data_IF_510647513503
#
_entry.id   IF_510647513503
#
_cell.length_a   1.000
_cell.length_b   1.000
_cell.length_c   1.000
_cell.angle_alpha   90.00
_cell.angle_beta   90.00
_cell.angle_gamma   90.00
#
_symmetry.space_group_name_H-M   'P 1'
#
loop_
_entity.id
_entity.type
_entity.pdbx_description
1 polymer ?
#
# COMPACT_ATOMS: atom_id res chain seq x y z
N UNK A 1 -5.43 -6.84 -28.92
CA UNK A 1 -4.99 -7.95 -28.07
C UNK A 1 -6.41 -8.42 -28.00
N UNK A 2 -7.40 -8.32 -27.70
CA UNK A 2 -8.88 -9.26 -27.04
C UNK A 2 -9.28 -9.71 -28.35
N UNK A 3 -9.20 -8.87 -29.66
CA UNK A 3 -9.74 -9.58 -31.04
C UNK A 3 -8.73 -10.78 -31.50
N UNK A 4 -7.70 -10.53 -30.64
CA UNK A 4 -6.90 -12.07 -31.23
C UNK A 4 -7.03 -12.93 -30.39
N UNK A 5 -8.20 -12.96 -28.98
CA UNK A 5 -8.21 -14.19 -28.33
C UNK A 5 -9.47 -14.37 -29.12
N UNK A 6 -10.16 -13.59 -29.43
CA UNK A 6 -11.94 -14.01 -29.97
C UNK A 6 -11.41 -14.93 -31.31
N UNK A 7 -10.46 -14.44 -32.28
CA UNK A 7 -10.22 -15.38 -33.63
C UNK A 7 -9.94 -16.75 -33.33
N UNK A 8 -9.11 -16.81 -32.05
CA UNK A 8 -9.03 -18.12 -31.04
C UNK A 8 -9.97 -18.54 -30.05
N UNK A 9 -10.90 -18.55 -30.42
CA UNK A 9 -12.05 -18.44 -30.16
C UNK A 9 -12.69 -18.92 -28.36
N UNK A 10 -11.58 -17.97 -27.85
CA UNK A 10 -11.88 -17.56 -26.81
C UNK A 10 -12.82 -16.69 -26.42
N UNK A 11 -13.97 -16.62 -25.44
CA UNK A 11 -15.27 -15.93 -25.19
C UNK A 11 -14.14 -15.00 -23.93
N UNK A 12 -14.35 -13.41 -24.03
CA UNK A 12 -13.13 -12.67 -23.30
C UNK A 12 -14.47 -12.07 -22.36
N UNK A 13 -14.11 -11.53 -20.98
CA UNK A 13 -14.80 -10.60 -20.23
C UNK A 13 -13.78 -9.53 -19.75
N UNK A 14 -13.64 -8.48 -19.50
CA UNK A 14 -13.00 -7.59 -18.97
C UNK A 14 -13.70 -6.32 -18.23
N UNK A 15 -13.26 -5.93 -17.43
CA UNK A 15 -13.14 -4.81 -16.09
C UNK A 15 -12.14 -4.18 -15.72
N UNK A 16 -12.23 -2.46 -15.29
CA UNK A 16 -11.75 -2.37 -14.73
C UNK A 16 -12.27 -2.19 -12.81
N UNK A 17 -11.40 -2.71 -12.29
CA UNK A 17 -11.87 -2.99 -11.16
C UNK A 17 -11.11 -2.43 -9.86
N UNK A 18 -11.61 -2.30 -8.79
CA UNK A 18 -11.55 -1.78 -7.61
C UNK A 18 -10.99 -2.35 -6.67
N UNK A 19 -10.17 -3.09 -6.09
CA UNK A 19 -9.29 -4.28 -5.11
C UNK A 19 -10.27 -3.89 -3.82
N UNK A 20 -10.73 -2.81 -3.85
CA UNK A 20 -11.86 -2.91 -2.14
C UNK A 20 -13.28 -3.40 -2.20
N UNK A 21 -13.31 -3.04 -3.90
CA UNK A 21 -15.01 -3.79 -4.04
C UNK A 21 -14.93 -5.53 -3.75
N UNK A 22 -13.25 -5.76 -3.19
CA UNK A 22 -13.25 -7.15 -3.17
C UNK A 22 -13.07 -7.67 -2.12
N UNK A 23 -12.72 -6.65 -1.02
CA UNK A 23 -12.06 -7.09 0.52
C UNK A 23 -10.82 -6.67 0.63
N UNK A 24 -10.06 -6.02 -0.30
CA UNK A 24 -8.85 -6.00 -0.17
C UNK A 24 -8.99 -3.91 0.94
N UNK A 25 -8.09 -4.37 2.06
CA UNK A 25 -8.27 -3.02 2.53
C UNK A 25 -7.62 -1.96 1.59
N UNK A 26 -7.29 -2.00 0.16
CA UNK A 26 -6.62 -0.94 -0.31
C UNK A 26 -7.36 -0.61 -1.70
N UNK A 27 -7.26 0.80 -2.01
CA UNK A 27 -7.87 1.72 -3.04
C UNK A 27 -6.62 1.46 -4.05
N UNK A 28 -6.71 0.08 -4.99
CA UNK A 28 -6.35 -0.09 -6.25
C UNK A 28 -6.59 -0.50 -7.23
N UNK A 29 -6.77 0.10 -8.79
CA UNK A 29 -8.06 -0.07 -10.12
C UNK A 29 -6.84 -0.64 -10.72
N UNK A 30 -7.20 -1.61 -10.92
CA UNK A 30 -6.85 -2.83 -12.18
C UNK A 30 -7.52 -3.16 -13.31
N UNK A 31 -7.11 -3.36 -14.66
CA UNK A 31 -7.75 -3.97 -15.99
C UNK A 31 -7.73 -5.55 -15.16
N UNK A 32 -8.96 -6.05 -14.97
CA UNK A 32 -8.79 -7.96 -15.07
C UNK A 32 -9.63 -8.33 -16.57
N UNK A 33 -8.77 -9.53 -16.62
CA UNK A 33 -9.16 -9.99 -18.14
C UNK A 33 -9.04 -11.63 -18.04
N UNK A 34 -10.55 -11.88 -18.20
CA UNK A 34 -10.99 -13.21 -18.27
C UNK A 34 -11.20 -13.62 -19.65
N UNK A 35 -10.36 -15.22 -19.77
CA UNK A 35 -10.27 -15.52 -21.47
C UNK A 35 -10.74 -16.87 -21.13
N UNK A 36 -11.29 -17.43 -21.40
CA UNK A 36 -12.06 -19.28 -21.80
C UNK A 36 -12.41 -20.06 -22.87
N UNK A 37 -11.83 -21.12 -23.18
CA UNK A 37 -12.56 -21.11 -24.34
C UNK A 37 -13.75 -22.69 -24.21
N UNK A 38 -14.06 -22.30 -22.65
CA UNK A 38 -14.83 -23.77 -22.14
C UNK A 38 -16.16 -22.78 -22.06
N UNK A 39 -16.56 -21.09 -22.61
CA UNK A 39 -17.63 -20.81 -22.17
C UNK A 39 -17.33 -19.33 -21.96
N UNK A 40 -18.55 -18.99 -22.01
CA UNK A 40 -19.09 -17.77 -20.62
C UNK A 40 -18.05 -17.68 -19.93
N UNK A 41 -17.09 -16.72 -19.67
CA UNK A 41 -16.59 -16.25 -18.44
C UNK A 41 -17.17 -14.44 -18.06
N UNK A 42 -17.51 -14.69 -16.11
CA UNK A 42 -17.70 -13.36 -16.40
C UNK A 42 -17.22 -12.88 -14.51
N UNK A 43 -16.60 -12.04 -14.46
CA UNK A 43 -16.20 -11.90 -13.25
C UNK A 43 -17.32 -11.54 -12.22
N UNK A 44 -16.95 -11.90 -11.22
CA UNK A 44 -17.81 -11.81 -9.66
C UNK A 44 -18.50 -10.68 -9.49
N UNK A 45 -19.94 -10.32 -9.17
CA UNK A 45 -20.28 -8.90 -8.80
C UNK A 45 -19.19 -8.78 -7.53
N UNK A 46 -18.60 -7.16 -7.32
CA UNK A 46 -18.48 -6.09 -6.44
C UNK A 46 -19.12 -7.21 -4.74
N UNK A 47 -18.85 -7.15 -4.29
CA UNK A 47 -18.88 -7.50 -2.65
C UNK A 47 -18.99 -6.82 -1.06
N UNK A 48 -18.53 -5.68 -1.76
CA UNK A 48 -18.10 -4.48 -0.93
C UNK A 48 -18.72 -3.26 -1.97
N UNK A 49 -19.20 -1.79 -1.05
CA UNK A 49 -19.37 -0.91 -1.01
C UNK A 49 -18.50 -0.10 -0.85
N UNK A 50 -18.38 1.85 -0.60
CA UNK A 50 -17.55 2.58 -0.35
C UNK A 50 -18.18 2.47 1.06
N UNK A 51 -19.10 2.69 1.62
CA UNK A 51 -19.14 2.33 2.87
C UNK A 51 -18.68 1.45 3.62
N UNK A 52 -18.56 0.44 3.30
CA UNK A 52 -17.94 -1.08 3.74
C UNK A 52 -17.08 -1.79 3.45
N UNK A 53 -16.28 -0.61 2.57
CA UNK A 53 -14.61 -0.87 2.45
C UNK A 53 -13.92 -1.68 4.04
N UNK A 54 -12.89 -2.39 3.50
CA UNK A 54 -11.93 -2.47 4.36
C UNK A 54 -11.15 -1.79 4.68
N UNK A 55 -10.22 -1.38 5.99
CA UNK A 55 -9.86 0.30 5.90
C UNK A 55 -8.58 -0.38 6.54
N UNK A 56 -7.69 0.74 6.82
CA UNK A 56 -6.16 0.98 7.21
C UNK A 56 -6.60 0.31 8.45
N UNK A 57 -7.33 0.79 9.73
CA UNK A 57 -8.03 0.41 10.82
C UNK A 57 -7.84 -1.43 10.86
N UNK A 58 -8.91 -1.85 9.97
CA UNK A 58 -9.12 -3.32 10.22
C UNK A 58 -8.31 -4.19 10.06
N UNK A 59 -7.40 -3.82 8.68
CA UNK A 59 -5.77 -4.50 8.60
C UNK A 59 -4.72 -4.78 9.59
N UNK A 60 -4.66 -3.35 10.28
CA UNK A 60 -3.31 -2.89 10.93
C UNK A 60 -3.65 -2.40 12.21
N UNK A 61 -4.98 -2.69 12.45
CA UNK A 61 -5.02 -1.50 13.99
C UNK A 61 -4.87 -2.28 15.24
N UNK A 62 -4.42 -3.77 15.08
CA UNK A 62 -4.58 -4.86 16.34
C UNK A 62 -3.23 -4.90 16.08
N UNK A 63 -1.90 -4.53 15.00
CA UNK A 63 -0.65 -4.31 15.48
C UNK A 63 0.09 -3.84 16.66
N UNK A 64 0.95 -4.54 17.32
CA UNK A 64 1.86 -3.55 18.41
C UNK A 64 2.09 -2.52 17.72
N UNK A 65 2.75 -1.19 18.98
CA UNK A 65 3.16 -0.06 19.01
C UNK A 65 4.88 -0.73 18.56
N UNK A 66 4.97 0.26 17.58
CA UNK A 66 6.27 0.15 16.81
C UNK A 66 7.47 1.52 17.15
N UNK A 67 8.35 1.41 17.35
CA UNK A 67 9.43 2.75 17.06
C UNK A 67 9.93 2.44 15.83
N UNK A 68 10.06 4.25 15.61
CA UNK A 68 11.11 4.40 14.39
C UNK A 68 12.31 3.74 14.33
N UNK A 69 12.02 3.02 13.05
CA UNK A 69 13.14 2.19 13.27
C UNK A 69 13.61 0.29 14.31
N UNK A 70 12.68 0.64 14.76
CA UNK A 70 12.25 -0.59 15.92
C UNK A 70 12.24 -1.74 14.99
N UNK A 71 12.13 -2.95 15.38
CA UNK A 71 11.55 -4.61 15.05
C UNK A 71 11.09 -5.06 16.32
N UNK A 72 10.08 -5.29 16.07
CA UNK A 72 9.10 -6.46 16.98
C UNK A 72 9.62 -7.92 17.37
N UNK A 73 10.29 -8.04 18.76
CA UNK A 73 10.61 -9.25 18.90
C UNK A 73 10.01 -10.54 18.82
N UNK A 74 9.03 -10.29 18.77
CA UNK A 74 8.08 -11.39 18.61
C UNK A 74 7.38 -12.10 17.15
N UNK A 75 7.65 -10.84 15.71
CA UNK A 75 7.48 -10.40 14.61
C UNK A 75 8.40 -9.90 13.74
N UNK A 76 9.64 -10.62 12.94
CA UNK A 76 10.44 -10.05 12.63
C UNK A 76 10.27 -9.37 11.58
N UNK A 77 9.24 -9.53 10.73
CA UNK A 77 8.88 -9.23 9.42
C UNK A 77 7.89 -7.27 10.23
N UNK A 78 7.73 -7.30 11.15
CA UNK A 78 6.97 -5.66 11.91
C UNK A 78 8.44 -5.08 11.79
N UNK A 79 9.11 -4.50 11.16
CA UNK A 79 10.38 -3.76 11.18
C UNK A 79 9.92 -2.46 10.72
N UNK A 80 10.37 -1.33 10.83
CA UNK A 80 10.17 0.03 10.21
C UNK A 80 11.71 0.48 10.21
N UNK A 81 11.80 1.04 8.50
CA UNK A 81 13.13 1.57 8.40
C UNK A 81 13.07 2.88 9.27
N UNK A 82 13.79 3.26 9.35
CA UNK A 82 14.39 4.48 10.40
C UNK A 82 14.65 5.61 9.57
N UNK A 83 13.64 6.79 10.26
CA UNK A 83 13.70 8.07 9.32
C UNK A 83 14.97 9.24 9.47
N UNK A 84 15.48 9.73 8.75
CA UNK A 84 16.29 10.72 8.90
C UNK A 84 15.54 11.94 9.82
N UNK A 85 16.68 12.40 10.30
CA UNK A 85 16.22 13.44 11.53
C UNK A 85 15.36 14.32 10.87
N UNK A 86 15.45 14.78 9.39
CA UNK A 86 14.82 15.60 8.75
C UNK A 86 13.47 15.01 8.62
N UNK A 87 12.71 13.72 8.21
CA UNK A 87 11.98 13.11 8.42
C UNK A 87 11.02 13.11 9.23
N UNK A 88 11.91 12.94 10.40
CA UNK A 88 10.82 12.83 11.79
C UNK A 88 10.28 14.33 12.37
N UNK A 89 11.16 14.97 12.15
CA UNK A 89 10.38 16.36 11.89
C UNK A 89 9.08 16.59 10.86
N UNK A 90 9.37 15.97 9.86
CA UNK A 90 8.20 16.42 8.90
C UNK A 90 7.05 15.57 9.17
N UNK A 91 7.27 13.92 9.68
CA UNK A 91 5.96 13.05 10.21
C UNK A 91 5.40 13.66 10.99
N UNK A 92 6.13 14.69 12.30
CA UNK A 92 5.55 14.90 12.98
C UNK A 92 4.06 16.22 12.96
N UNK A 93 4.85 17.10 11.95
CA UNK A 93 4.03 17.76 11.62
C UNK A 93 3.23 17.16 10.38
N UNK A 94 2.63 16.15 9.82
CA UNK A 94 1.85 15.49 9.13
C UNK A 94 0.59 15.17 10.02
N UNK A 95 -0.68 15.37 9.29
CA UNK A 95 -1.69 14.73 9.86
C UNK A 95 -2.19 13.45 9.14
N UNK A 96 -3.22 12.62 9.73
CA UNK A 96 -3.72 12.11 8.75
C UNK A 96 -4.41 12.45 7.39
N UNK A 97 -4.29 11.80 6.39
CA UNK A 97 -5.08 12.15 4.86
C UNK A 97 -4.07 14.02 4.43
N UNK A 98 -3.80 14.16 5.09
CA UNK A 98 -3.02 15.32 4.71
C UNK A 98 -1.40 15.42 3.71
N UNK A 99 -0.77 16.68 3.69
CA UNK A 99 0.41 16.40 3.02
C UNK A 99 1.26 17.33 3.47
N UNK A 100 2.73 17.84 2.38
CA UNK A 100 3.65 18.15 2.45
C UNK A 100 3.27 20.03 2.70
N UNK A 101 1.96 20.32 2.59
CA UNK A 101 1.42 21.48 2.65
C UNK A 101 1.25 22.18 4.02
N UNK A 102 0.99 21.18 4.86
CA UNK A 102 1.04 21.20 6.32
C UNK A 102 1.94 21.48 6.94
N UNK A 103 3.39 21.90 6.26
CA UNK A 103 4.18 21.94 7.21
C UNK A 103 4.62 23.13 7.41
N UNK A 104 5.98 23.42 8.23
CA UNK A 104 6.35 24.40 8.27
C UNK A 104 7.69 24.60 6.70
N UNK A 105 8.00 26.22 6.04
CA UNK A 105 8.41 26.27 4.98
C UNK A 105 9.92 25.55 4.84
N UNK A 106 10.66 25.38 5.74
CA UNK A 106 11.56 25.25 6.35
C UNK A 106 12.44 23.71 6.14
N UNK A 107 10.92 22.66 5.80
CA UNK A 107 10.79 21.47 5.73
C UNK A 107 9.94 21.23 4.49
N UNK A 108 9.94 22.14 3.73
CA UNK A 108 9.42 21.74 2.54
C UNK A 108 10.34 21.36 1.55
N UNK A 109 10.49 20.57 0.75
CA UNK A 109 11.85 20.41 -0.12
C UNK A 109 11.76 21.65 -1.40
N UNK A 110 12.78 21.45 -2.05
CA UNK A 110 12.23 22.81 -3.43
C UNK A 110 11.57 22.23 -4.60
N UNK A 111 11.13 21.30 -4.33
CA UNK A 111 10.33 20.68 -5.71
C UNK A 111 8.90 21.14 -5.21
N UNK A 112 8.73 21.06 -4.13
CA UNK A 112 7.03 21.30 -3.22
C UNK A 112 7.06 22.66 -3.58
N UNK A 113 7.98 23.92 -3.58
CA UNK A 113 7.86 25.29 -4.07
C UNK A 113 7.38 25.46 -5.38
N UNK A 114 8.12 24.75 -6.63
CA UNK A 114 7.70 24.93 -7.57
C UNK A 114 6.54 24.58 -8.44
N UNK A 115 5.71 25.28 -9.52
CA UNK A 115 4.30 25.27 -9.80
C UNK A 115 4.20 23.13 -10.23
N UNK A 116 5.40 22.93 -11.03
CA UNK A 116 5.29 21.58 -11.00
C UNK A 116 5.09 20.53 -10.12
N UNK A 117 5.71 21.20 -8.64
CA UNK A 117 5.61 19.94 -7.72
C UNK A 117 4.15 20.04 -7.41
N UNK A 118 3.54 20.67 -7.46
CA UNK A 118 1.97 21.17 -6.53
C UNK A 118 0.83 19.94 -6.58
N UNK A 119 1.41 19.07 -7.88
CA UNK A 119 0.61 18.03 -8.30
C UNK A 119 0.71 16.66 -7.33
N UNK A 120 2.35 16.68 -6.60
CA UNK A 120 2.34 15.68 -5.85
C UNK A 120 1.95 15.54 -4.19
N UNK A 121 0.55 15.34 -4.10
CA UNK A 121 0.50 15.42 -2.76
C UNK A 121 0.38 14.52 -1.54
N UNK A 122 0.46 13.45 -2.40
CA UNK A 122 0.74 11.65 -1.20
C UNK A 122 1.90 11.40 -0.90
N UNK A 123 3.10 12.11 -1.94
CA UNK A 123 4.41 11.79 -1.20
C UNK A 123 4.25 12.45 0.56
N UNK A 124 5.18 11.83 1.33
CA UNK A 124 5.37 12.03 2.66
C UNK A 124 4.07 12.32 3.59
N UNK A 125 3.05 11.77 3.15
CA UNK A 125 1.04 12.18 3.76
C UNK A 125 1.26 10.84 4.89
N UNK A 126 0.53 10.60 5.87
CA UNK A 126 0.27 9.81 6.82
C UNK A 126 -1.43 8.93 6.16
N UNK A 127 -1.14 7.60 6.26
CA UNK A 127 -2.64 6.90 6.03
C UNK A 127 -3.62 7.74 7.32
N UNK A 128 -4.85 7.44 6.67
CA UNK A 128 -6.23 7.27 7.37
C UNK A 128 -6.79 5.70 8.16
N UNK A 129 -6.63 5.82 9.49
CA UNK A 129 -7.37 5.09 9.53
C UNK A 129 -8.60 4.39 9.42
N UNK A 130 -9.57 4.80 8.59
CA UNK A 130 -10.81 4.59 8.68
C UNK A 130 -11.22 5.04 6.66
N UNK A 131 -9.97 4.65 6.30
CA UNK A 131 -9.79 4.54 4.93
C UNK A 131 -9.21 3.16 4.28
N UNK A 132 -10.38 2.78 3.21
CA UNK A 132 -9.05 2.01 2.29
C UNK A 132 -7.11 2.79 2.15
N UNK A 133 -6.14 1.45 2.09
CA UNK A 133 -4.42 2.06 1.97
C UNK A 133 -4.77 2.83 0.43
N UNK A 134 -3.98 3.63 0.43
CA UNK A 134 -3.56 3.54 -1.39
C UNK A 134 -2.81 2.72 -1.84
N UNK A 135 -2.77 2.52 -3.21
CA UNK A 135 -1.64 1.73 -3.32
C UNK A 135 -0.71 1.04 -2.74
N UNK A 136 -0.35 -0.06 -2.76
CA UNK A 136 1.11 -0.46 -2.19
C UNK A 136 1.96 -0.46 -3.05
N UNK A 137 3.31 0.00 -2.80
CA UNK A 137 4.36 -0.22 -3.90
C UNK A 137 5.57 -0.45 -2.99
N UNK A 138 6.75 -1.13 -4.34
CA UNK A 138 7.30 -1.88 -4.07
C UNK A 138 8.41 -0.97 -2.89
N UNK A 139 8.30 0.56 -2.89
CA UNK A 139 8.54 1.19 -1.76
C UNK A 139 8.16 1.57 -0.48
N UNK A 140 7.02 1.02 -0.14
CA UNK A 140 5.68 1.37 0.67
C UNK A 140 6.49 1.50 1.99
N UNK A 141 7.45 0.63 2.58
CA UNK A 141 8.19 1.20 3.88
C UNK A 141 9.18 2.57 4.01
N UNK A 142 8.86 3.47 2.78
CA UNK A 142 9.64 4.29 2.71
C UNK A 142 8.78 5.99 2.84
N UNK A 143 9.16 6.63 3.96
CA UNK A 143 8.30 7.80 4.17
C UNK A 143 7.96 8.81 3.16
N UNK A 144 9.24 8.88 2.27
CA UNK A 144 9.22 9.79 0.86
C UNK A 144 8.06 9.25 -0.19
N UNK A 145 8.41 8.08 -0.27
CA UNK A 145 7.48 7.10 -1.73
C UNK A 145 6.08 7.78 -1.76
N UNK A 146 5.74 7.70 -0.97
CA UNK A 146 3.95 7.93 -0.83
C UNK A 146 3.47 8.50 0.11
N UNK A 147 1.99 8.25 0.21
CA UNK A 147 1.54 8.33 1.77
C UNK A 147 1.56 7.14 2.38
N UNK A 148 2.58 7.19 2.80
CA UNK A 148 3.11 5.61 3.37
C UNK A 148 3.41 5.50 5.21
N UNK A 149 3.33 7.38 5.46
CA UNK A 149 3.10 7.36 7.04
C UNK A 149 2.34 6.59 7.94
N UNK A 150 2.39 5.68 8.79
CA UNK A 150 1.62 5.29 9.67
C UNK A 150 0.16 6.14 9.92
N UNK A 151 -0.68 6.03 10.60
CA UNK A 151 -1.55 7.04 10.59
C UNK A 151 -1.16 7.49 12.06
N UNK A 152 -0.73 6.97 12.66
CA UNK A 152 -0.41 8.03 14.59
C UNK A 152 0.86 7.45 14.84
N UNK A 153 1.47 6.31 14.12
CA UNK A 153 3.16 6.68 14.81
C UNK A 153 3.53 7.27 14.12
N UNK A 154 4.85 8.04 14.36
CA UNK A 154 5.80 8.61 13.83
C UNK A 154 7.06 7.78 13.20
N UNK A 155 6.57 7.50 12.33
CA UNK A 155 7.54 6.08 11.21
C UNK A 155 6.52 5.97 9.55
N UNK A 156 7.25 5.12 9.00
CA UNK A 156 6.89 5.04 8.12
C UNK A 156 6.42 3.55 8.51
N UNK A 157 5.51 2.83 7.47
CA UNK A 157 4.99 1.65 7.36
C UNK A 157 5.66 0.37 7.49
N UNK A 158 5.40 -0.91 8.61
CA UNK A 158 6.52 -1.64 8.84
C UNK A 158 6.18 -2.49 7.67
N UNK A 159 7.18 -3.41 7.17
CA UNK A 159 6.91 -4.98 6.55
C UNK A 159 5.65 -5.55 6.53
N UNK A 160 5.34 -5.95 7.69
CA UNK A 160 4.54 -6.83 8.22
C UNK A 160 2.81 -5.63 7.81
N UNK A 161 2.97 -4.70 8.10
CA UNK A 161 1.35 -3.57 7.79
C UNK A 161 1.88 -3.60 6.07
N UNK A 162 2.51 -2.97 5.63
CA UNK A 162 2.33 -3.36 4.06
C UNK A 162 1.67 -4.99 3.41
N UNK A 163 2.21 -5.89 4.14
CA UNK A 163 1.94 -7.46 3.76
C UNK A 163 0.03 -7.39 4.05
N UNK A 164 -0.14 -6.89 5.01
CA UNK A 164 -1.49 -6.93 5.49
C UNK A 164 -2.45 -6.27 4.43
N UNK A 165 -2.07 -5.22 4.08
CA UNK A 165 -2.53 -4.22 3.27
C UNK A 165 -2.27 -4.67 1.64
N UNK A 166 -1.72 -5.52 1.35
CA UNK A 166 -1.47 -6.19 0.20
C UNK A 166 -2.34 -7.87 0.74
N UNK A 167 -3.34 -8.21 1.66
CA UNK A 167 -3.92 -9.12 1.68
C UNK A 167 -3.40 -10.46 1.66
N UNK A 168 -1.74 -10.59 2.47
CA UNK A 168 -0.91 -11.39 2.79
C UNK A 168 -2.07 -12.18 4.01
N UNK A 169 -1.63 -13.13 4.00
CA UNK A 169 -1.89 -13.98 5.58
C UNK A 169 -1.31 -13.42 6.59
N UNK A 170 -2.04 -13.48 8.10
CA UNK A 170 -0.87 -13.15 8.66
C UNK A 170 0.46 -13.77 9.24
N UNK A 171 0.43 -14.56 8.75
CA UNK A 171 1.18 -16.27 9.09
C UNK A 171 2.04 -16.54 7.96
N UNK A 172 1.89 -15.60 6.82
CA UNK A 172 2.76 -15.75 5.06
C UNK A 172 3.91 -15.74 6.09
N UNK A 173 5.10 -16.36 5.81
CA UNK A 173 6.28 -16.13 5.88
C UNK A 173 7.09 -15.50 4.49
N UNK A 174 8.09 -14.41 4.89
CA UNK A 174 8.39 -13.91 3.53
C UNK A 174 10.10 -13.84 4.28
N UNK A 175 10.49 -14.16 5.64
CA UNK A 175 11.62 -14.65 6.21
C UNK A 175 12.06 -16.06 6.24
N UNK A 176 13.12 -16.18 5.27
CA UNK A 176 13.91 -17.85 5.00
C UNK A 176 14.90 -17.54 6.58
N UNK A 177 14.90 -18.36 7.62
CA UNK A 177 15.60 -18.73 8.56
C UNK A 177 17.15 -18.61 8.00
N UNK A 178 17.42 -19.05 7.32
CA UNK A 178 18.82 -19.61 6.48
C UNK A 178 19.20 -18.32 5.65
N UNK A 179 18.73 -17.69 4.94
CA UNK A 179 18.90 -16.76 3.98
C UNK A 179 18.40 -15.43 4.13
N UNK A 180 19.50 -14.07 4.66
CA UNK A 180 19.18 -13.40 5.14
C UNK A 180 18.43 -12.08 3.80
N UNK A 181 17.00 -11.86 4.17
CA UNK A 181 16.75 -10.93 3.24
C UNK A 181 16.63 -9.17 3.35
N UNK A 182 17.19 -8.46 3.02
CA UNK A 182 16.86 -7.22 2.79
C UNK A 182 15.11 -6.34 2.79
N UNK A 183 15.23 -4.97 3.66
CA UNK A 183 14.21 -4.66 3.44
C UNK A 183 13.33 -4.81 2.23
N UNK A 184 14.90 -4.04 1.04
CA UNK A 184 14.74 -3.94 -0.52
C UNK A 184 13.98 -4.85 -0.82
N UNK A 185 14.39 -6.25 -0.70
CA UNK A 185 13.71 -7.47 -1.26
C UNK A 185 12.63 -7.90 -1.37
N UNK A 186 12.14 -8.04 0.31
CA UNK A 186 10.86 -7.96 0.65
C UNK A 186 10.03 -6.98 0.43
N UNK A 187 9.47 -5.81 0.16
CA UNK A 187 9.53 -4.14 0.27
C UNK A 187 8.97 -4.57 -1.47
N UNK A 188 10.20 -5.18 -2.35
CA UNK A 188 9.64 -5.43 -3.85
C UNK A 188 8.64 -6.48 -4.30
N UNK A 189 8.93 -7.78 -3.11
CA UNK A 189 7.80 -8.88 -3.44
C UNK A 189 6.97 -8.48 -2.91
N UNK A 190 6.73 -8.06 -1.25
CA UNK A 190 5.36 -7.09 -0.93
C UNK A 190 4.31 -6.35 -2.12
N UNK A 191 4.84 -5.34 -2.31
CA UNK A 191 4.87 -3.83 -3.11
C UNK A 191 4.30 -4.98 -4.82
N UNK A 192 4.82 -6.05 -5.68
CA UNK A 192 4.03 -6.12 -6.93
C UNK A 192 3.23 -7.31 -6.59
N UNK A 193 3.40 -7.75 -5.40
CA UNK A 193 1.73 -8.82 -5.42
C UNK A 193 0.72 -8.26 -5.66
N UNK A 194 -0.07 -9.07 -6.21
CA UNK A 194 -1.32 -9.13 -6.49
C UNK A 194 -2.34 -9.33 -5.42
N UNK A 195 -3.09 -8.21 -4.89
CA UNK A 195 -4.23 -9.07 -3.69
C UNK A 195 -4.77 -9.92 -4.32
N UNK A 196 -5.28 -10.39 -4.11
CA UNK A 196 -6.31 -12.21 -3.47
C UNK A 196 -7.26 -11.54 -3.07
#
# INVERSE_FOLDING_TARGET
FISKLQELQYHCCWKIVNCADYGVPQSRRRLVLLASRLGNIELIPPLFDEEHYLTVRDAIGNLPYLEDGAVDPDDPLHRASRLSQTNRRRIRQSVPGGSWKDWDDDLKLPCHKKASGKGYRAVYGRMEWDKPSPTITTQYYGYGNGRFGHPEQNRALSMREGALLQSFPPEYQFLDPEHFETNRSIGVHIGNAVPV
#
